data_IF_397219832727
#
_entry.id   IF_397219832727
#
_cell.length_a   1.000
_cell.length_b   1.000
_cell.length_c   1.000
_cell.angle_alpha   90.00
_cell.angle_beta   90.00
_cell.angle_gamma   90.00
#
_symmetry.space_group_name_H-M   'P 1'
#
loop_
_entity.id
_entity.type
_entity.pdbx_description
1 polymer ?
#
# COMPACT_ATOMS: atom_id res chain seq x y z
N UNK A 1 0.86 -26.27 32.34
CA UNK A 1 2.28 -25.25 31.87
C UNK A 1 1.80 -25.84 30.13
N UNK A 2 1.31 -24.56 29.79
CA UNK A 2 1.55 -24.54 27.76
C UNK A 2 2.55 -24.26 27.29
N UNK A 3 3.24 -25.12 26.38
CA UNK A 3 4.30 -25.00 25.61
C UNK A 3 3.95 -24.87 24.29
N UNK A 4 5.05 -23.58 23.35
CA UNK A 4 4.97 -23.17 22.15
C UNK A 4 6.15 -24.49 21.55
N UNK A 5 5.71 -25.35 20.72
CA UNK A 5 6.54 -25.91 19.93
C UNK A 5 6.98 -25.71 18.40
N UNK A 6 7.63 -25.27 18.04
CA UNK A 6 8.47 -24.44 17.10
C UNK A 6 8.60 -25.75 15.85
N UNK A 7 8.24 -26.04 15.20
CA UNK A 7 8.69 -26.97 14.12
C UNK A 7 8.40 -26.02 12.91
N UNK A 8 9.56 -26.05 11.98
CA UNK A 8 9.62 -25.28 10.87
C UNK A 8 8.51 -25.34 10.58
N UNK A 9 8.07 -24.09 10.34
CA UNK A 9 6.81 -23.33 9.52
C UNK A 9 5.43 -23.58 9.81
N UNK A 10 5.54 -24.11 11.12
CA UNK A 10 4.54 -24.63 11.31
C UNK A 10 4.01 -24.27 12.96
N UNK A 11 3.42 -23.23 13.01
CA UNK A 11 2.76 -22.92 14.86
C UNK A 11 2.01 -23.89 15.32
N UNK A 12 2.00 -24.94 15.69
CA UNK A 12 1.04 -25.75 16.50
C UNK A 12 0.59 -25.70 18.00
N UNK A 13 -0.03 -24.98 17.44
CA UNK A 13 -1.05 -23.88 18.79
C UNK A 13 -1.44 -25.62 19.58
N UNK A 14 -1.61 -25.83 20.93
CA UNK A 14 -2.09 -27.20 21.38
C UNK A 14 -3.03 -26.49 23.13
N UNK A 15 -3.94 -26.84 22.89
CA UNK A 15 -4.82 -25.90 24.02
C UNK A 15 -6.03 -26.23 23.81
N UNK A 16 -7.07 -25.46 24.56
CA UNK A 16 -8.42 -25.12 23.96
C UNK A 16 -8.38 -24.05 22.64
N UNK A 17 -9.79 -25.15 22.07
CA UNK A 17 -10.18 -24.60 21.07
C UNK A 17 -10.41 -23.30 20.61
N UNK A 18 -10.69 -22.69 21.37
CA UNK A 18 -10.74 -21.10 21.20
C UNK A 18 -9.57 -20.46 21.69
N UNK A 19 -8.41 -20.54 22.39
CA UNK A 19 -7.59 -20.15 22.09
C UNK A 19 -6.76 -20.22 21.05
N UNK A 20 -6.61 -21.40 20.61
CA UNK A 20 -5.83 -22.22 19.46
C UNK A 20 -6.52 -20.91 17.70
N UNK A 21 -8.08 -20.62 17.57
CA UNK A 21 -8.63 -20.36 17.27
C UNK A 21 -8.19 -18.45 17.05
N UNK A 22 -8.15 -18.06 18.51
CA UNK A 22 -8.00 -16.64 18.73
C UNK A 22 -6.25 -16.56 17.97
N UNK A 23 -5.19 -17.16 18.74
CA UNK A 23 -3.87 -16.91 18.04
C UNK A 23 -3.64 -17.32 16.62
N UNK A 24 -4.71 -17.62 16.18
CA UNK A 24 -4.65 -18.52 14.28
C UNK A 24 -5.29 -16.82 13.37
N UNK A 25 -6.39 -16.14 14.28
CA UNK A 25 -7.09 -15.01 13.69
C UNK A 25 -5.62 -13.68 14.14
N UNK A 26 -5.07 -13.42 15.16
CA UNK A 26 -3.84 -12.87 15.49
C UNK A 26 -2.93 -12.90 14.56
N UNK A 27 -2.13 -14.23 14.26
CA UNK A 27 -1.33 -14.35 13.21
C UNK A 27 -1.93 -13.71 11.73
N UNK A 28 -3.37 -14.67 11.27
CA UNK A 28 -3.58 -13.38 10.43
C UNK A 28 -3.52 -12.46 10.15
N UNK A 29 -4.41 -11.58 11.06
CA UNK A 29 -4.25 -10.04 11.41
C UNK A 29 -2.64 -9.19 11.10
N UNK A 30 -1.75 -9.88 11.72
CA UNK A 30 -0.46 -9.65 11.42
C UNK A 30 0.29 -9.89 10.27
N UNK A 31 0.04 -10.75 9.33
CA UNK A 31 -0.06 -11.36 7.96
C UNK A 31 -0.69 -10.05 6.89
N UNK A 32 -1.83 -10.05 7.41
CA UNK A 32 -2.82 -8.50 6.70
C UNK A 32 -1.93 -7.43 6.47
N UNK A 33 -1.84 -7.15 8.06
CA UNK A 33 -1.25 -5.94 8.36
C UNK A 33 0.33 -5.69 7.97
N UNK A 34 1.31 -6.55 7.55
CA UNK A 34 2.29 -6.62 7.04
C UNK A 34 2.03 -6.40 5.43
N UNK A 35 1.41 -7.33 4.99
CA UNK A 35 1.19 -7.14 3.45
C UNK A 35 0.41 -6.00 3.11
N UNK A 36 0.18 -5.24 3.85
CA UNK A 36 -1.29 -3.99 3.69
C UNK A 36 0.59 -2.79 3.80
N UNK A 37 0.78 -2.98 4.79
CA UNK A 37 2.28 -2.03 4.84
C UNK A 37 3.52 -1.96 3.17
N UNK A 38 3.66 -3.48 3.04
CA UNK A 38 4.15 -3.68 2.08
C UNK A 38 3.50 -3.01 0.65
N UNK A 39 2.51 -2.98 0.55
CA UNK A 39 1.83 -2.73 -0.85
C UNK A 39 1.97 -1.05 -0.32
N UNK A 40 1.18 -0.59 0.87
CA UNK A 40 1.79 0.91 1.01
C UNK A 40 2.82 2.11 0.62
N UNK A 41 3.94 0.77 1.17
CA UNK A 41 5.31 1.49 0.62
C UNK A 41 5.58 1.29 -0.48
N UNK A 42 5.09 0.42 -1.11
CA UNK A 42 5.19 0.19 -2.98
C UNK A 42 4.41 1.18 -3.49
N UNK A 43 3.24 1.77 -3.28
CA UNK A 43 1.98 2.55 -3.64
C UNK A 43 3.18 4.06 -3.41
N UNK A 44 3.62 4.54 -2.19
CA UNK A 44 4.25 5.85 -2.07
C UNK A 44 5.23 5.50 -2.76
N UNK A 45 6.13 4.73 -2.86
CA UNK A 45 6.99 4.54 -4.20
C UNK A 45 7.07 4.75 -5.24
N UNK A 46 5.73 4.71 -5.91
CA UNK A 46 5.34 4.77 -7.54
C UNK A 46 4.74 6.17 -7.41
N UNK A 47 4.70 6.73 -6.75
CA UNK A 47 3.64 8.22 -6.06
C UNK A 47 4.95 9.08 -6.52
N UNK A 48 5.96 8.90 -5.90
CA UNK A 48 7.65 9.31 -5.98
C UNK A 48 8.05 9.27 -7.28
N UNK A 49 7.99 8.06 -7.45
CA UNK A 49 8.69 7.74 -9.49
C UNK A 49 7.76 8.74 -10.50
N UNK A 50 6.50 8.60 -9.87
CA UNK A 50 5.93 9.19 -11.33
C UNK A 50 6.14 10.88 -10.84
N UNK A 51 6.16 11.62 -9.60
CA UNK A 51 5.88 12.86 -9.55
C UNK A 51 7.33 13.25 -9.99
N UNK A 52 8.48 12.56 -9.88
CA UNK A 52 9.81 12.67 -10.51
C UNK A 52 9.45 12.99 -11.96
N UNK A 53 9.08 12.14 -12.60
CA UNK A 53 9.24 12.33 -14.04
C UNK A 53 7.82 13.34 -14.92
N UNK A 54 6.55 13.26 -13.91
CA UNK A 54 5.96 14.28 -13.84
C UNK A 54 6.85 15.97 -13.92
N UNK A 55 7.65 16.26 -12.60
CA UNK A 55 8.26 17.20 -13.09
C UNK A 55 9.50 17.33 -13.77
N UNK A 56 10.48 16.29 -14.63
CA UNK A 56 10.78 16.38 -15.53
C UNK A 56 10.11 16.50 -16.72
N UNK A 57 8.72 16.27 -17.05
CA UNK A 57 8.33 16.77 -18.18
C UNK A 57 7.94 18.12 -18.21
N UNK A 58 7.52 18.78 -17.45
CA UNK A 58 7.02 20.15 -17.59
C UNK A 58 8.43 20.94 -17.09
N UNK A 59 9.26 20.40 -16.71
CA UNK A 59 10.95 21.54 -16.61
C UNK A 59 10.81 21.24 -18.31
N UNK A 60 11.35 20.06 -18.94
CA UNK A 60 11.16 20.20 -20.75
C UNK A 60 10.26 20.84 -21.27
N UNK A 61 8.77 20.91 -21.07
CA UNK A 61 8.25 21.70 -21.67
C UNK A 61 8.18 23.40 -21.21
N UNK A 62 9.09 23.66 -20.17
CA UNK A 62 9.60 25.00 -20.32
C UNK A 62 10.35 25.25 -21.00
N UNK A 63 11.69 24.38 -21.42
CA UNK A 63 12.72 24.19 -22.01
C UNK A 63 12.15 24.50 -23.28
N UNK A 64 11.47 23.76 -24.09
CA UNK A 64 11.25 23.48 -25.45
C UNK A 64 9.67 23.16 -25.55
N UNK A 65 9.04 23.34 -26.90
CA UNK A 65 7.84 22.93 -27.32
C UNK A 65 7.21 21.36 -27.45
N UNK A 66 6.75 20.71 -26.19
CA UNK A 66 6.47 19.42 -26.18
C UNK A 66 5.71 18.83 -27.40
N UNK A 67 5.43 17.74 -27.95
CA UNK A 67 4.83 17.54 -29.25
C UNK A 67 3.54 17.13 -28.43
N UNK A 68 2.22 17.19 -29.23
CA UNK A 68 0.99 17.10 -28.76
C UNK A 68 0.93 15.09 -28.03
N UNK A 69 1.57 14.39 -28.42
CA UNK A 69 2.07 13.30 -27.96
C UNK A 69 2.15 12.81 -26.57
N UNK A 70 3.29 14.07 -26.36
CA UNK A 70 3.95 14.18 -25.02
C UNK A 70 3.17 14.76 -24.02
N UNK A 71 2.01 15.63 -24.07
CA UNK A 71 1.02 16.37 -23.90
C UNK A 71 -0.05 14.92 -22.97
N UNK A 72 -0.26 14.17 -24.41
CA UNK A 72 -1.05 13.11 -24.07
C UNK A 72 -0.56 12.21 -22.81
N UNK A 73 0.47 11.58 -22.81
CA UNK A 73 1.65 11.05 -22.09
C UNK A 73 1.05 11.43 -20.43
N UNK A 74 1.43 13.06 -20.56
CA UNK A 74 1.51 13.93 -19.32
C UNK A 74 0.08 13.64 -18.64
N UNK A 75 -0.92 13.50 -19.44
CA UNK A 75 -2.28 13.55 -19.22
C UNK A 75 -2.70 12.23 -17.96
N UNK A 76 -2.34 11.53 -19.16
CA UNK A 76 -2.21 10.02 -18.59
C UNK A 76 -1.59 9.54 -17.29
N UNK A 77 -0.40 9.98 -17.38
CA UNK A 77 0.82 9.84 -15.95
C UNK A 77 -0.47 10.75 -14.68
N UNK A 78 -0.98 11.45 -15.36
CA UNK A 78 -1.78 12.40 -14.38
C UNK A 78 -2.96 11.99 -13.45
N UNK A 79 -3.67 11.43 -14.15
CA UNK A 79 -4.72 10.47 -14.00
C UNK A 79 -4.29 9.44 -13.22
N UNK A 80 -3.30 8.33 -13.28
CA UNK A 80 -2.71 7.76 -12.67
C UNK A 80 -2.27 8.04 -11.50
N UNK A 81 -1.51 9.16 -11.32
CA UNK A 81 -1.05 9.59 -10.06
C UNK A 81 -2.15 10.19 -9.27
N UNK A 82 -3.51 10.76 -9.66
CA UNK A 82 -4.60 10.99 -9.13
C UNK A 82 -5.39 10.11 -8.32
N UNK A 83 -5.39 8.69 -9.23
CA UNK A 83 -6.17 7.79 -8.68
C UNK A 83 -5.17 6.81 -7.18
N UNK A 84 -3.90 6.52 -7.45
CA UNK A 84 -3.05 6.72 -6.49
C UNK A 84 -3.07 7.54 -5.16
N UNK A 85 -3.18 8.70 -5.28
CA UNK A 85 -3.52 9.85 -4.06
C UNK A 85 -4.52 9.43 -3.64
N UNK A 86 -5.66 9.18 -4.35
CA UNK A 86 -7.41 9.35 -3.48
C UNK A 86 -7.09 7.87 -3.36
N UNK A 87 -6.75 6.63 -3.68
CA UNK A 87 -6.44 5.49 -2.63
C UNK A 87 -5.29 5.67 -1.46
N UNK A 88 -4.38 6.62 -1.43
CA UNK A 88 -3.67 7.02 -0.14
C UNK A 88 -4.35 7.47 0.58
N UNK A 89 -5.21 8.83 0.41
CA UNK A 89 -6.26 9.53 1.01
C UNK A 89 -7.08 8.64 1.84
N UNK A 90 -7.82 7.53 1.39
CA UNK A 90 -8.92 6.72 1.63
C UNK A 90 -8.41 6.02 2.69
N UNK A 91 -6.84 5.35 2.53
CA UNK A 91 -6.24 4.45 3.60
C UNK A 91 -5.88 5.40 4.97
N UNK A 92 -5.58 6.83 4.86
CA UNK A 92 -5.28 7.42 6.04
C UNK A 92 -6.60 7.50 6.05
N UNK A 93 -8.18 8.08 6.19
CA UNK A 93 -8.90 7.74 6.84
C UNK A 93 -9.79 7.05 7.39
N UNK A 94 -9.20 5.71 6.40
CA UNK A 94 -9.28 4.53 7.52
C UNK A 94 -8.38 4.37 8.91
N UNK A 95 -6.96 4.32 8.76
CA UNK A 95 -6.01 4.19 9.52
C UNK A 95 -6.09 5.61 10.39
N UNK A 96 -6.81 6.92 10.47
CA UNK A 96 -7.29 7.24 11.33
C UNK A 96 -8.51 6.88 12.60
N UNK A 97 -9.11 5.70 12.24
CA UNK A 97 -10.20 5.57 13.29
C UNK A 97 -11.37 6.25 12.14
N UNK A 98 -11.37 6.78 11.27
CA UNK A 98 -12.62 7.48 10.55
C UNK A 98 -13.72 6.65 10.18
N UNK A 99 -14.67 6.31 10.81
CA UNK A 99 -15.37 5.83 10.38
C UNK A 99 -16.88 6.80 9.72
N UNK A 100 -17.11 6.80 8.61
CA UNK A 100 -18.71 7.49 7.88
C UNK A 100 -19.85 6.75 8.44
N UNK A 101 -20.08 7.70 9.88
CA UNK A 101 -21.44 7.38 10.43
C UNK A 101 -22.81 7.75 9.23
#
# INVERSE_FOLDING_TARGET
MMRLLKAKNEVVLSGWMSFIFNQKLEFLKKDLKRWNNEVSNDLDAKICVISEDIKRLDLKGETSVLSLDKIYDRSKVFMDTWGFLKCKESMAIRRSGFRKV
#
